data_IF_824182201620
#
_entry.id   IF_824182201620
#
_cell.length_a   1.000
_cell.length_b   1.000
_cell.length_c   1.000
_cell.angle_alpha   90.00
_cell.angle_beta   90.00
_cell.angle_gamma   90.00
#
_symmetry.space_group_name_H-M   'P 1'
#
loop_
_entity.id
_entity.type
_entity.pdbx_description
1 polymer ?
#
# COMPACT_ATOMS: atom_id res chain seq x y z
N UNK A 1 -32.01 11.78 8.38
CA UNK A 1 -30.49 11.08 7.93
C UNK A 1 -30.19 11.01 8.77
N UNK A 2 -30.22 10.02 9.72
CA UNK A 2 -29.63 9.59 10.98
C UNK A 2 -28.20 9.63 11.01
N UNK A 3 -27.26 10.40 12.06
CA UNK A 3 -25.98 10.14 12.21
C UNK A 3 -25.54 9.05 12.24
N UNK A 4 -24.51 8.46 11.80
CA UNK A 4 -24.39 7.28 12.02
C UNK A 4 -22.37 7.36 12.54
N UNK A 5 -22.01 7.03 13.23
CA UNK A 5 -20.56 6.79 13.76
C UNK A 5 -19.79 6.39 12.41
N UNK A 6 -18.66 7.01 12.51
CA UNK A 6 -17.59 6.36 11.62
C UNK A 6 -17.12 4.69 12.12
N UNK A 7 -16.91 4.15 11.06
CA UNK A 7 -16.10 2.98 11.51
C UNK A 7 -14.88 2.85 10.91
N UNK A 8 -14.34 2.65 12.74
CA UNK A 8 -12.97 2.48 12.66
C UNK A 8 -12.60 1.02 13.43
N UNK A 9 -11.36 0.10 12.92
CA UNK A 9 -11.24 -1.35 13.09
C UNK A 9 -10.70 -1.31 13.94
N UNK A 10 -10.94 -2.13 14.94
CA UNK A 10 -10.15 -2.78 16.41
C UNK A 10 -8.80 -3.12 15.85
N UNK A 11 -8.49 -3.13 15.25
CA UNK A 11 -7.04 -3.82 14.67
C UNK A 11 -6.79 -3.58 12.97
N UNK A 12 -5.85 -3.43 12.10
CA UNK A 12 -5.66 -3.32 10.84
C UNK A 12 -6.28 -4.34 10.23
N UNK A 13 -6.43 -5.53 10.79
CA UNK A 13 -6.73 -6.87 10.09
C UNK A 13 -8.06 -7.32 10.72
N UNK A 14 -8.88 -6.43 11.06
CA UNK A 14 -10.44 -6.65 11.51
C UNK A 14 -11.52 -6.61 9.55
N UNK A 15 -11.75 -7.36 9.71
CA UNK A 15 -12.47 -7.87 8.31
C UNK A 15 -13.66 -6.49 8.24
N UNK A 16 -13.62 -6.05 7.08
CA UNK A 16 -14.59 -4.71 7.03
C UNK A 16 -16.02 -4.84 7.10
N UNK A 17 -16.87 -4.52 8.19
CA UNK A 17 -18.53 -5.35 7.92
C UNK A 17 -19.09 -4.66 6.82
N UNK A 18 -20.11 -5.64 6.61
CA UNK A 18 -20.94 -5.62 4.96
C UNK A 18 -21.56 -3.98 5.00
N UNK A 19 -22.52 -3.41 6.35
CA UNK A 19 -22.37 -2.05 6.38
C UNK A 19 -21.29 -0.81 6.01
N UNK A 20 -20.31 -0.84 6.03
CA UNK A 20 -19.36 0.10 6.00
C UNK A 20 -18.93 -0.17 4.04
N UNK A 21 -18.94 -1.22 4.01
CA UNK A 21 -19.02 -1.59 2.61
C UNK A 21 -19.72 -1.01 1.71
N UNK A 22 -21.11 -0.95 1.94
CA UNK A 22 -22.35 -0.60 1.31
C UNK A 22 -21.94 1.14 1.30
N UNK A 23 -22.17 2.01 2.62
CA UNK A 23 -21.78 3.41 2.89
C UNK A 23 -20.39 3.64 1.92
N UNK A 24 -19.28 3.40 1.79
CA UNK A 24 -18.34 3.67 1.06
C UNK A 24 -18.57 3.45 -0.28
N UNK A 25 -19.29 2.28 -0.91
CA UNK A 25 -19.91 2.08 -2.30
C UNK A 25 -20.65 3.40 -3.02
N UNK A 26 -21.60 3.83 -1.66
CA UNK A 26 -22.66 4.87 -1.93
C UNK A 26 -22.16 6.21 -2.13
N UNK A 27 -20.97 6.52 -1.10
CA UNK A 27 -20.41 7.64 -0.61
C UNK A 27 -19.53 8.33 -2.07
N UNK A 28 -19.11 6.75 -2.88
CA UNK A 28 -18.42 7.03 -4.02
C UNK A 28 -19.15 6.87 -5.37
N UNK A 29 -20.52 6.36 -5.30
CA UNK A 29 -21.21 6.44 -6.15
C UNK A 29 -21.01 4.67 -7.16
N UNK A 30 -20.68 4.00 -6.58
CA UNK A 30 -20.01 3.10 -7.31
C UNK A 30 -19.04 3.00 -8.31
N UNK A 31 -18.09 3.99 -8.16
CA UNK A 31 -16.95 4.22 -9.07
C UNK A 31 -15.66 3.56 -8.49
N UNK A 32 -14.58 3.17 -9.13
CA UNK A 32 -13.39 3.02 -8.64
C UNK A 32 -12.75 3.88 -8.75
N UNK A 33 -12.12 3.99 -8.01
CA UNK A 33 -11.43 5.65 -7.43
C UNK A 33 -9.80 4.97 -8.18
N UNK A 34 -9.43 3.94 -8.28
CA UNK A 34 -7.82 3.90 -9.44
C UNK A 34 -8.16 4.17 -10.53
N UNK A 35 -9.54 3.82 -11.38
CA UNK A 35 -9.24 4.19 -12.87
C UNK A 35 -10.85 4.94 -13.14
N UNK A 36 -11.59 5.04 -11.87
CA UNK A 36 -12.22 6.29 -12.68
C UNK A 36 -13.57 5.26 -13.21
N UNK A 37 -13.86 4.12 -13.32
CA UNK A 37 -14.62 3.53 -14.47
C UNK A 37 -15.77 2.98 -13.00
N UNK A 38 -17.15 2.99 -13.64
CA UNK A 38 -18.50 2.43 -12.28
C UNK A 38 -18.04 1.20 -12.39
N UNK A 39 -18.49 0.23 -11.05
CA UNK A 39 -18.49 -0.78 -10.60
C UNK A 39 -19.83 -1.63 -11.23
N UNK A 40 -19.47 -2.17 -12.21
CA UNK A 40 -20.98 -2.74 -13.09
C UNK A 40 -21.39 -4.34 -12.02
N UNK A 41 -22.66 -4.34 -11.88
CA UNK A 41 -22.90 -6.19 -10.86
C UNK A 41 -21.55 -7.25 -12.15
N UNK A 42 -21.36 -7.88 -10.77
CA UNK A 42 -20.91 -9.17 -11.38
C UNK A 42 -18.98 -8.54 -11.14
N UNK A 43 -18.93 -7.17 -11.44
CA UNK A 43 -17.28 -6.81 -11.21
C UNK A 43 -16.95 -7.42 -9.67
N UNK A 44 -16.02 -7.84 -9.73
CA UNK A 44 -15.35 -7.83 -8.57
C UNK A 44 -14.25 -6.93 -8.06
N UNK A 45 -14.82 -6.27 -7.26
CA UNK A 45 -14.12 -4.89 -5.98
C UNK A 45 -14.08 -5.16 -4.58
N UNK A 46 -13.00 -4.70 -4.22
CA UNK A 46 -12.50 -4.65 -2.43
C UNK A 46 -12.50 -2.93 -2.53
N UNK A 47 -12.59 -3.28 -0.86
CA UNK A 47 -12.33 -1.50 -0.44
C UNK A 47 -10.52 -2.00 -0.08
N UNK A 48 -10.22 -0.33 -0.62
CA UNK A 48 -8.41 -0.35 -0.19
C UNK A 48 -8.55 0.75 0.62
N UNK A 49 -7.04 0.88 0.92
CA UNK A 49 -7.06 1.87 1.65
C UNK A 49 -6.27 3.21 0.52
N UNK A 50 -7.30 4.40 1.20
CA UNK A 50 -6.53 5.47 0.07
C UNK A 50 -5.08 5.91 0.34
N UNK A 51 -4.51 5.82 2.12
CA UNK A 51 -3.66 5.88 2.42
C UNK A 51 -3.03 4.44 2.97
N UNK A 52 -1.77 3.88 2.47
CA UNK A 52 -1.53 2.41 3.13
C UNK A 52 -0.71 2.79 4.85
N UNK A 53 -1.76 1.47 5.56
CA UNK A 53 -1.48 1.37 6.88
C UNK A 53 -0.05 1.92 7.23
N UNK A 54 0.88 1.37 6.38
CA UNK A 54 2.47 1.17 6.74
C UNK A 54 2.94 3.15 6.76
N UNK A 55 2.04 3.83 5.56
CA UNK A 55 2.28 5.07 5.78
C UNK A 55 1.70 6.01 6.42
N UNK A 56 1.21 5.23 7.70
CA UNK A 56 0.52 6.01 8.69
C UNK A 56 -0.54 6.37 8.06
N UNK A 57 -1.48 5.45 7.65
CA UNK A 57 -2.74 5.51 6.92
C UNK A 57 -3.89 4.43 8.43
N UNK A 58 -4.75 4.67 8.50
CA UNK A 58 -5.79 4.58 9.49
C UNK A 58 -6.96 3.22 8.83
N UNK A 59 -7.24 2.36 9.72
CA UNK A 59 -8.26 1.40 9.31
C UNK A 59 -9.69 1.74 9.72
N UNK A 60 -10.12 2.89 8.82
CA UNK A 60 -11.03 3.45 9.24
C UNK A 60 -11.53 3.98 7.98
N UNK A 61 -13.10 4.00 8.03
CA UNK A 61 -14.49 4.46 6.83
C UNK A 61 -13.76 5.37 6.25
N UNK A 62 -13.40 6.46 6.35
CA UNK A 62 -12.61 7.79 5.69
C UNK A 62 -11.64 7.95 5.02
N UNK A 63 -10.70 6.19 5.18
CA UNK A 63 -9.17 5.88 4.39
C UNK A 63 -9.70 4.65 3.63
N UNK A 64 -11.13 4.57 3.22
CA UNK A 64 -11.43 3.54 2.53
C UNK A 64 -11.98 4.11 1.51
N UNK A 65 -11.55 3.37 0.35
CA UNK A 65 -12.41 3.73 -0.79
C UNK A 65 -12.86 2.75 -2.17
N UNK A 66 -13.91 2.12 -3.01
CA UNK A 66 -13.99 1.03 -3.80
C UNK A 66 -13.01 1.21 -4.90
N UNK A 67 -12.68 -0.50 -5.34
CA UNK A 67 -11.45 -0.25 -6.12
C UNK A 67 -11.98 -1.83 -6.61
N UNK A 68 -12.08 -1.52 -8.03
CA UNK A 68 -11.65 -3.08 -8.54
C UNK A 68 -10.79 -4.04 -8.62
N UNK A 69 -10.95 -4.98 -7.85
CA UNK A 69 -9.85 -5.81 -7.84
C UNK A 69 -8.58 -6.16 -8.86
N UNK A 70 -8.51 -5.72 -9.61
CA UNK A 70 -7.74 -5.77 -10.84
C UNK A 70 -6.42 -4.52 -10.34
N UNK A 71 -7.24 -3.49 -10.66
CA UNK A 71 -6.45 -2.13 -10.22
C UNK A 71 -6.05 -2.24 -8.80
N UNK A 72 -7.01 -2.85 -7.65
CA UNK A 72 -5.88 -3.01 -6.20
C UNK A 72 -4.84 -3.84 -6.51
N UNK A 73 -4.73 -5.05 -6.89
CA UNK A 73 -3.63 -5.87 -7.20
C UNK A 73 -2.71 -5.18 -7.75
N UNK A 74 -2.39 -4.46 -8.80
CA UNK A 74 -1.47 -3.61 -9.25
C UNK A 74 -1.22 -2.82 -8.11
N UNK A 75 -1.61 -1.27 -7.68
CA UNK A 75 -1.44 -0.84 -6.37
C UNK A 75 -1.08 -1.61 -5.47
N UNK A 76 -1.37 -2.56 -5.09
CA UNK A 76 -0.78 -3.77 -3.62
C UNK A 76 0.46 -3.79 -4.22
N UNK A 77 1.15 -4.38 -5.66
CA UNK A 77 2.08 -4.92 -6.00
C UNK A 77 3.22 -3.51 -5.91
N UNK A 78 3.17 -2.10 -6.29
CA UNK A 78 4.05 -1.61 -6.50
C UNK A 78 3.98 -0.82 -4.84
N UNK A 79 2.86 -0.60 -4.40
CA UNK A 79 3.38 -0.31 -2.38
C UNK A 79 4.54 -1.81 -1.82
N UNK A 80 3.87 -2.78 -2.13
CA UNK A 80 4.95 -3.49 -1.74
C UNK A 80 6.03 -3.81 -2.16
N UNK A 81 6.36 -3.26 -3.25
CA UNK A 81 7.90 -3.37 -3.42
C UNK A 81 8.12 -2.21 -2.76
N UNK A 82 7.74 -0.86 -3.18
CA UNK A 82 8.23 -0.09 -1.98
C UNK A 82 8.48 0.33 -1.04
N UNK A 83 7.88 -0.99 -0.22
CA UNK A 83 7.66 -1.11 1.53
C UNK A 83 9.07 -1.88 1.73
N UNK A 84 9.11 -2.88 0.35
CA UNK A 84 10.25 -3.99 0.81
C UNK A 84 11.91 -3.31 1.20
N UNK A 85 11.75 -1.82 -0.52
CA UNK A 85 12.72 -1.06 -0.74
C UNK A 85 13.09 -0.54 0.82
N UNK A 86 12.59 -0.32 1.53
CA UNK A 86 12.42 0.80 2.49
C UNK A 86 12.66 -0.21 3.94
N UNK A 87 12.51 -1.11 3.63
CA UNK A 87 12.77 -2.34 4.78
C UNK A 87 14.42 -2.71 5.08
N UNK A 88 14.63 -2.88 3.43
CA UNK A 88 15.97 -3.34 3.35
C UNK A 88 16.73 -2.39 3.23
N UNK A 89 16.43 -0.56 3.13
CA UNK A 89 17.18 0.59 3.30
C UNK A 89 17.58 0.41 5.17
N UNK A 90 16.44 0.63 5.65
CA UNK A 90 16.17 0.46 7.19
C UNK A 90 17.05 -0.45 7.67
N UNK A 91 16.85 -2.29 7.36
CA UNK A 91 18.11 -3.54 7.70
C UNK A 91 19.25 -3.05 7.77
N UNK A 92 19.51 -2.38 6.17
CA UNK A 92 21.02 -1.63 6.29
C UNK A 92 21.80 -0.68 7.68
N UNK A 93 20.88 0.44 7.84
CA UNK A 93 21.07 1.12 8.56
C UNK A 93 21.29 0.92 9.70
N UNK A 94 20.30 -0.30 10.39
CA UNK A 94 20.31 -1.09 11.50
C UNK A 94 21.67 -1.59 11.68
N UNK A 95 22.08 -2.53 10.70
CA UNK A 95 23.14 -3.31 10.74
C UNK A 95 22.75 -4.54 10.78
N UNK A 96 21.47 -4.82 10.36
CA UNK A 96 20.79 -6.33 10.58
C UNK A 96 20.98 -7.27 9.48
N UNK A 97 21.40 -6.38 8.10
CA UNK A 97 20.82 -6.98 6.78
C UNK A 97 22.55 -7.61 6.75
N UNK A 98 22.11 -8.40 6.16
CA UNK A 98 23.73 -9.49 5.76
C UNK A 98 25.12 -9.32 5.36
N UNK A 99 25.83 -9.39 5.53
CA UNK A 99 27.13 -8.29 4.80
C UNK A 99 27.02 -9.09 3.43
N UNK A 100 27.38 -8.64 2.38
CA UNK A 100 27.36 -9.06 0.98
C UNK A 100 28.70 -9.96 1.06
N UNK A 101 28.55 -11.35 0.47
CA UNK A 101 29.43 -12.04 0.70
C UNK A 101 30.46 -12.03 -0.83
N UNK A 102 29.40 -11.01 -1.67
CA UNK A 102 30.57 -11.15 -2.94
C UNK A 102 31.98 -9.85 -2.87
N UNK A 103 32.62 -9.91 -2.80
CA UNK A 103 34.53 -9.21 -2.94
C UNK A 103 34.10 -8.05 -3.79
N UNK A 104 33.80 -7.01 -3.64
CA UNK A 104 34.16 -5.53 -4.85
C UNK A 104 35.17 -6.45 -5.82
N UNK A 105 34.80 -5.98 -7.14
CA UNK A 105 36.08 -6.45 -8.13
C UNK A 105 35.88 -5.19 -8.54
N UNK A 106 36.64 -4.43 -8.15
CA UNK A 106 36.74 -2.76 -8.80
C UNK A 106 38.29 -2.83 -9.54
N UNK A 107 38.27 -2.00 -10.40
CA UNK A 107 39.95 -1.63 -10.92
C UNK A 107 40.89 -1.01 -9.86
N UNK A 108 41.59 -0.96 -9.41
CA UNK A 108 42.51 -0.38 -8.42
C UNK A 108 42.21 1.20 -8.50
N UNK A 109 42.10 2.42 -7.74
CA UNK A 109 42.80 3.35 -7.40
C UNK A 109 43.77 3.62 -8.53
N UNK A 110 42.86 4.83 -9.70
CA UNK A 110 44.02 5.25 -11.19
C UNK A 110 45.05 6.19 -9.94
N UNK A 111 46.54 5.79 -9.72
CA UNK A 111 47.67 6.75 -9.70
C UNK A 111 47.56 8.16 -10.22
N UNK A 112 47.31 8.95 -9.19
CA UNK A 112 47.60 10.28 -9.66
C UNK A 112 48.89 10.90 -9.57
N UNK A 113 49.70 10.45 -9.48
CA UNK A 113 50.75 10.98 -9.30
C UNK A 113 51.96 9.82 -9.83
N UNK A 114 52.94 10.31 -10.88
CA UNK A 114 54.07 9.63 -11.00
C UNK A 114 55.10 9.61 -10.31
N UNK A 115 54.85 8.92 -8.94
CA UNK A 115 56.30 8.30 -7.85
C UNK A 115 56.27 6.86 -8.05
#
# INVERSE_FOLDING_TARGET
MRSVEEWIGKTDDTAIPPRVRLRVFEKFGGICQLSGRKIMPCDEWDLDHIKAIWRGGEHRETNLHPVLRAHHRLKSSEEQTEQAKCDRIRKKHLGIWPSSSAKIKSRGFAKTRNV
#
